data_IF_881013289731
#
_entry.id   IF_881013289731
#
_cell.length_a   1.000
_cell.length_b   1.000
_cell.length_c   1.000
_cell.angle_alpha   90.00
_cell.angle_beta   90.00
_cell.angle_gamma   90.00
#
_symmetry.space_group_name_H-M   'P 1'
#
loop_
_entity.id
_entity.type
_entity.pdbx_description
1 polymer ?
#
# COMPACT_ATOMS: atom_id res chain seq x y z
N UNK A 1 -11.76 -12.33 -15.86
CA UNK A 1 -11.28 -11.71 -15.04
C UNK A 1 -10.34 -10.66 -15.90
N UNK A 2 -9.23 -11.30 -16.82
CA UNK A 2 -8.17 -10.26 -16.96
C UNK A 2 -8.90 -9.20 -17.95
N UNK A 3 -9.70 -9.43 -18.71
CA UNK A 3 -10.69 -8.05 -18.85
C UNK A 3 -10.76 -6.54 -17.72
N UNK A 4 -11.52 -7.24 -16.32
CA UNK A 4 -11.96 -6.56 -15.23
C UNK A 4 -10.30 -5.60 -15.06
N UNK A 5 -9.66 -6.40 -14.47
CA UNK A 5 -8.02 -5.71 -13.97
C UNK A 5 -7.99 -4.35 -14.66
N UNK A 6 -7.34 -4.86 -16.26
CA UNK A 6 -6.94 -3.97 -17.06
C UNK A 6 -8.41 -2.24 -17.35
N UNK A 7 -9.76 -2.74 -17.49
CA UNK A 7 -10.46 -1.97 -17.00
C UNK A 7 -10.76 -0.80 -15.83
N UNK A 8 -10.36 -1.69 -15.06
CA UNK A 8 -10.64 -0.83 -13.54
C UNK A 8 -9.11 0.29 -13.48
N UNK A 9 -7.68 -0.26 -14.62
CA UNK A 9 -6.41 0.52 -14.25
C UNK A 9 -6.97 1.56 -15.01
N UNK A 10 -7.42 0.98 -16.42
CA UNK A 10 -7.51 2.49 -17.38
C UNK A 10 -8.74 3.64 -16.78
N UNK A 11 -9.71 3.13 -15.80
CA UNK A 11 -10.66 4.07 -15.49
C UNK A 11 -10.21 5.04 -14.72
N UNK A 12 -8.92 4.14 -13.65
CA UNK A 12 -8.67 4.89 -12.31
C UNK A 12 -7.41 5.88 -12.67
N UNK A 13 -6.60 5.25 -14.25
CA UNK A 13 -5.49 6.17 -14.20
C UNK A 13 -6.42 7.64 -14.99
N UNK A 14 -7.38 7.49 -15.95
CA UNK A 14 -8.22 8.72 -16.26
C UNK A 14 -8.37 9.70 -14.74
N UNK A 15 -9.54 8.92 -14.08
CA UNK A 15 -10.00 9.83 -13.17
C UNK A 15 -9.15 10.49 -12.16
N UNK A 16 -8.00 9.75 -12.10
CA UNK A 16 -7.34 10.60 -10.91
C UNK A 16 -5.88 11.56 -11.80
N UNK A 17 -6.29 11.77 -12.85
CA UNK A 17 -5.33 12.08 -14.28
C UNK A 17 -3.52 11.77 -14.12
N UNK A 18 -3.52 10.36 -13.33
CA UNK A 18 -2.08 9.80 -13.60
C UNK A 18 -1.25 9.93 -14.63
N UNK A 19 -0.01 10.55 -14.44
CA UNK A 19 0.88 10.71 -15.51
C UNK A 19 1.74 9.37 -15.66
N UNK A 20 1.85 8.17 -14.85
CA UNK A 20 2.62 7.23 -14.95
C UNK A 20 1.94 6.13 -14.72
N UNK A 21 2.82 4.62 -14.80
CA UNK A 21 2.23 3.27 -14.01
C UNK A 21 3.23 2.78 -13.59
N UNK A 22 3.22 2.21 -12.20
CA UNK A 22 4.36 0.89 -12.34
C UNK A 22 4.02 -0.46 -11.78
N UNK A 23 4.28 -1.36 -12.13
CA UNK A 23 4.19 -2.57 -11.89
C UNK A 23 4.83 -3.22 -11.48
N UNK A 24 4.17 -4.24 -10.67
CA UNK A 24 5.33 -5.02 -8.88
C UNK A 24 4.80 -6.44 -9.59
N UNK A 25 6.10 -7.44 -9.65
CA UNK A 25 5.77 -8.41 -9.99
C UNK A 25 4.78 -8.95 -11.43
N UNK A 26 5.11 -8.61 -12.26
CA UNK A 26 4.66 -8.50 -13.68
C UNK A 26 4.45 -9.67 -14.38
N UNK A 27 5.60 -11.04 -14.04
CA UNK A 27 5.90 -12.27 -13.99
C UNK A 27 5.53 -12.55 -15.58
N UNK A 28 4.46 -13.49 -16.34
CA UNK A 28 4.39 -13.21 -17.51
C UNK A 28 3.54 -12.29 -18.81
N UNK A 29 3.76 -11.44 -18.02
CA UNK A 29 2.84 -10.07 -18.60
C UNK A 29 1.58 -10.16 -18.74
N UNK A 30 0.72 -10.36 -17.40
CA UNK A 30 -0.62 -10.63 -18.02
C UNK A 30 -1.13 -9.02 -17.68
N UNK A 31 -1.07 -8.29 -16.58
CA UNK A 31 -1.37 -6.77 -16.21
C UNK A 31 -0.01 -5.94 -17.23
N UNK A 32 0.85 -6.38 -17.44
CA UNK A 32 1.75 -5.51 -18.51
C UNK A 32 0.86 -5.01 -19.84
N UNK A 33 0.39 -6.41 -20.17
CA UNK A 33 -0.52 -6.38 -21.41
C UNK A 33 -1.80 -5.32 -21.27
N UNK A 34 -2.19 -5.03 -20.28
CA UNK A 34 -3.69 -4.18 -20.15
C UNK A 34 -2.79 -2.43 -19.39
N UNK A 35 -1.90 -2.72 -18.96
CA UNK A 35 -1.03 -1.35 -18.65
C UNK A 35 -0.68 -0.82 -20.20
N UNK A 36 0.26 -1.13 -21.06
CA UNK A 36 0.70 -1.05 -22.15
C UNK A 36 -0.72 -0.24 -22.80
N UNK A 37 -1.91 -0.67 -22.71
CA UNK A 37 -2.78 0.06 -23.53
C UNK A 37 -3.35 1.39 -22.92
N UNK A 38 -3.15 1.87 -21.71
CA UNK A 38 -3.18 2.80 -20.87
C UNK A 38 -2.71 4.06 -21.10
N UNK A 39 -1.08 3.63 -20.91
CA UNK A 39 0.13 4.97 -20.92
C UNK A 39 1.29 3.79 -21.53
N UNK A 40 2.03 5.15 -22.08
CA UNK A 40 3.36 4.63 -22.53
C UNK A 40 4.78 4.72 -21.23
N UNK A 41 4.08 5.55 -20.35
CA UNK A 41 4.62 5.66 -19.49
C UNK A 41 4.91 4.87 -17.99
N UNK A 42 5.25 3.78 -18.17
CA UNK A 42 5.35 3.03 -17.20
C UNK A 42 6.85 2.01 -17.49
N UNK A 43 7.10 1.23 -16.07
CA UNK A 43 8.02 0.69 -15.84
C UNK A 43 7.58 -0.68 -14.82
N UNK A 44 7.79 -1.98 -15.04
CA UNK A 44 8.06 -2.93 -14.23
C UNK A 44 8.94 -3.33 -13.39
N UNK A 45 8.84 -4.07 -12.24
CA UNK A 45 9.75 -4.71 -10.97
C UNK A 45 9.50 -5.94 -10.96
N UNK A 46 10.29 -6.62 -11.68
CA UNK A 46 10.62 -8.39 -11.36
C UNK A 46 11.43 -8.67 -11.03
N UNK A 47 11.39 -9.87 -10.08
CA UNK A 47 12.87 -10.72 -8.69
C UNK A 47 12.96 -11.53 -9.73
N UNK A 48 12.26 -12.38 -10.67
CA UNK A 48 12.36 -13.33 -11.52
C UNK A 48 13.36 -12.89 -12.80
N UNK A 49 14.35 -12.85 -13.18
CA UNK A 49 15.39 -12.63 -14.04
C UNK A 49 14.76 -13.86 -15.24
N UNK A 50 14.40 -14.88 -15.40
CA UNK A 50 13.78 -16.29 -15.95
C UNK A 50 12.39 -15.26 -16.75
N UNK A 51 11.67 -14.46 -16.15
CA UNK A 51 10.85 -13.89 -17.51
C UNK A 51 11.24 -12.81 -17.97
N UNK A 52 11.89 -12.52 -18.01
CA UNK A 52 12.40 -11.26 -19.19
C UNK A 52 12.34 -11.98 -20.72
N UNK A 53 12.23 -12.93 -21.16
CA UNK A 53 12.26 -13.24 -22.63
C UNK A 53 10.23 -13.20 -22.38
N UNK A 54 9.60 -13.26 -21.36
CA UNK A 54 7.98 -12.99 -22.05
C UNK A 54 7.34 -11.80 -21.60
N UNK A 55 8.59 -10.97 -20.78
CA UNK A 55 7.89 -9.53 -20.98
C UNK A 55 8.71 -8.80 -22.37
N UNK A 56 9.87 -9.09 -22.83
CA UNK A 56 10.44 -8.73 -24.31
C UNK A 56 9.03 -9.06 -25.25
N UNK A 57 8.71 -10.74 -25.10
CA UNK A 57 7.42 -10.88 -26.10
C UNK A 57 6.21 -10.05 -26.14
N UNK A 58 6.14 -9.86 -24.72
CA UNK A 58 4.77 -8.72 -24.36
C UNK A 58 4.97 -7.30 -25.06
N UNK A 59 6.10 -6.80 -25.70
CA UNK A 59 7.11 -5.76 -26.32
C UNK A 59 7.19 -4.60 -25.01
N UNK A 60 8.01 -5.07 -24.40
CA UNK A 60 8.67 -4.36 -23.12
C UNK A 60 10.05 -4.06 -23.90
N UNK A 61 10.67 -2.66 -23.45
CA UNK A 61 11.70 -2.04 -23.99
C UNK A 61 12.42 -2.87 -22.69
N UNK A 62 13.18 -2.81 -23.30
CA UNK A 62 15.19 -3.24 -21.63
C UNK A 62 14.66 -2.49 -20.69
N UNK A 63 14.77 -0.91 -21.33
CA UNK A 63 14.49 -0.24 -20.16
C UNK A 63 13.62 0.28 -19.15
N UNK A 64 12.09 -0.47 -19.45
CA UNK A 64 11.06 -0.79 -18.58
C UNK A 64 11.06 -1.85 -17.60
N UNK A 65 12.25 -2.66 -17.86
CA UNK A 65 12.07 -3.73 -17.34
C UNK A 65 13.19 -3.54 -15.82
N UNK A 66 12.86 -3.45 -14.58
CA UNK A 66 13.66 -3.46 -13.58
C UNK A 66 13.87 -4.99 -13.06
N UNK A 67 14.83 -5.38 -13.13
CA UNK A 67 15.48 -6.66 -12.44
C UNK A 67 15.71 -6.12 -11.00
N UNK A 68 14.87 -6.82 -9.73
CA UNK A 68 15.31 -6.69 -8.67
C UNK A 68 14.16 -6.90 -7.42
N UNK A 69 14.60 -7.12 -6.33
CA UNK A 69 13.36 -7.15 -4.70
C UNK A 69 12.76 -5.67 -5.27
N UNK A 70 11.51 -5.86 -5.02
CA UNK A 70 10.41 -4.74 -5.07
C UNK A 70 10.99 -4.00 -3.76
N UNK A 71 11.15 -4.33 -2.54
CA UNK A 71 11.92 -3.85 -1.59
C UNK A 71 12.99 -3.40 -1.21
N UNK A 72 13.41 -3.69 -1.93
CA UNK A 72 15.27 -2.93 -2.28
C UNK A 72 15.40 -1.57 -3.99
N UNK A 73 14.14 -1.79 -4.61
CA UNK A 73 14.34 -1.26 -5.52
C UNK A 73 14.19 0.38 -5.32
N UNK A 74 15.13 1.35 -5.53
CA UNK A 74 15.07 3.20 -5.76
C UNK A 74 14.05 3.39 -6.23
N UNK A 75 12.12 2.95 -6.25
CA UNK A 75 11.19 3.41 -7.12
C UNK A 75 11.45 4.42 -7.70
N UNK A 76 11.43 5.63 -6.56
CA UNK A 76 11.74 7.08 -6.82
C UNK A 76 12.64 7.59 -8.05
N UNK A 77 13.90 7.13 -7.86
CA UNK A 77 15.22 6.70 -8.90
C UNK A 77 14.36 6.51 -10.11
N UNK A 78 13.84 5.39 -10.50
CA UNK A 78 13.38 4.65 -11.72
C UNK A 78 12.64 6.14 -12.36
N UNK A 79 11.31 6.79 -11.36
CA UNK A 79 10.28 7.28 -11.92
C UNK A 79 10.84 8.83 -12.76
N UNK A 80 11.88 9.06 -11.71
CA UNK A 80 12.82 10.19 -12.08
C UNK A 80 13.46 10.12 -13.25
N UNK A 81 13.82 9.09 -13.88
CA UNK A 81 14.39 8.29 -14.96
C UNK A 81 13.33 8.64 -16.30
N UNK A 82 12.17 8.97 -15.88
CA UNK A 82 11.13 8.72 -17.04
C UNK A 82 10.94 10.45 -16.41
N UNK A 83 11.16 10.96 -15.83
CA UNK A 83 10.51 12.56 -16.27
C UNK A 83 9.41 12.13 -15.50
N UNK A 84 9.20 11.47 -14.60
CA UNK A 84 7.65 11.44 -14.11
C UNK A 84 7.78 11.62 -12.16
N UNK A 85 6.74 11.84 -11.23
CA UNK A 85 6.58 11.85 -10.21
C UNK A 85 5.86 10.86 -9.59
N UNK A 86 6.14 10.32 -8.31
CA UNK A 86 5.49 9.22 -7.75
C UNK A 86 3.99 9.90 -7.06
N UNK A 87 3.84 11.16 -6.73
CA UNK A 87 2.69 11.72 -6.35
C UNK A 87 1.63 12.07 -7.71
N UNK A 88 2.54 11.75 -8.75
CA UNK A 88 1.07 11.58 -10.32
C UNK A 88 1.51 9.52 -10.87
N UNK A 89 1.74 8.97 -9.78
CA UNK A 89 2.10 7.49 -10.47
C UNK A 89 0.87 6.93 -10.04
N UNK A 90 0.55 6.27 -10.69
CA UNK A 90 -0.16 4.65 -9.96
C UNK A 90 0.21 3.45 -9.70
N UNK A 91 0.26 2.61 -9.02
CA UNK A 91 1.04 1.18 -8.63
C UNK A 91 -0.08 0.21 -9.07
N UNK A 92 0.73 -0.61 -9.72
CA UNK A 92 -0.47 -2.02 -9.78
C UNK A 92 0.53 -3.17 -9.79
N UNK A 93 -0.46 -4.77 -9.57
CA UNK A 93 0.21 -5.64 -9.26
C UNK A 93 -0.63 -6.62 -8.85
N UNK A 94 -0.01 -8.24 -8.70
CA UNK A 94 -0.28 -8.81 -8.38
C UNK A 94 0.40 -9.27 -7.18
N UNK A 95 0.11 -8.86 -6.34
CA UNK A 95 1.07 -9.30 -5.00
C UNK A 95 1.33 -10.56 -4.48
N UNK A 96 2.48 -11.05 -4.13
CA UNK A 96 2.73 -12.13 -3.53
C UNK A 96 1.99 -11.90 -2.15
N UNK A 97 1.78 -13.19 -1.70
CA UNK A 97 0.86 -13.09 -0.20
C UNK A 97 1.63 -13.05 0.64
N UNK A 98 3.35 -13.66 1.02
CA UNK A 98 4.08 -13.66 1.99
C UNK A 98 4.57 -11.98 2.37
N UNK A 99 4.71 -11.61 1.54
CA UNK A 99 5.43 -10.72 1.71
C UNK A 99 4.07 -9.10 0.97
N UNK A 100 3.17 -9.36 0.82
CA UNK A 100 2.29 -8.19 0.68
C UNK A 100 2.04 -7.20 1.61
N UNK A 101 2.05 -7.44 3.02
CA UNK A 101 1.94 -5.84 4.06
C UNK A 101 3.19 -4.77 4.29
N UNK A 102 4.47 -5.87 3.98
CA UNK A 102 6.12 -5.39 3.33
C UNK A 102 5.81 -4.41 2.22
N UNK A 103 5.15 -5.21 1.30
CA UNK A 103 5.18 -3.95 -0.13
C UNK A 103 3.98 -3.03 0.33
N UNK A 104 3.25 -3.02 0.90
CA UNK A 104 2.23 -1.94 1.21
C UNK A 104 2.56 -0.85 2.20
N UNK A 105 3.58 -1.16 3.00
CA UNK A 105 4.15 -0.48 3.63
C UNK A 105 5.13 0.37 2.71
N UNK A 106 6.10 0.01 2.10
CA UNK A 106 6.89 0.44 0.86
C UNK A 106 6.50 1.38 0.13
N UNK A 107 4.98 0.92 -0.31
CA UNK A 107 4.50 1.92 -1.08
C UNK A 107 3.82 2.56 -0.59
N UNK A 108 3.49 2.62 0.37
CA UNK A 108 2.58 3.66 1.01
C UNK A 108 2.81 4.28 2.63
N UNK A 109 4.00 3.89 2.82
CA UNK A 109 4.44 4.52 4.26
C UNK A 109 5.31 5.49 4.21
N UNK A 110 6.61 4.72 3.16
CA UNK A 110 7.79 5.30 3.01
C UNK A 110 8.16 6.83 3.05
N UNK A 111 7.90 7.61 3.28
CA UNK A 111 8.04 9.23 3.13
C UNK A 111 6.96 9.94 2.60
N UNK A 112 7.37 11.28 2.28
CA UNK A 112 6.12 12.31 1.45
C UNK A 112 6.12 11.73 0.40
N UNK A 113 6.65 11.10 -0.38
CA UNK A 113 6.23 10.90 -1.51
C UNK A 113 5.52 9.73 -1.89
N UNK A 114 4.51 9.60 -1.26
CA UNK A 114 3.48 8.78 -1.98
C UNK A 114 2.96 8.51 -2.79
N UNK A 115 2.58 7.16 -3.68
CA UNK A 115 1.23 6.97 -4.74
C UNK A 115 0.05 7.88 -4.81
N UNK A 116 -0.27 8.09 -6.15
CA UNK A 116 -1.56 8.40 -6.39
C UNK A 116 -2.76 7.25 -5.95
N UNK A 117 -1.96 6.21 -5.53
CA UNK A 117 -3.00 5.05 -5.12
C UNK A 117 -2.74 3.70 -6.02
N UNK A 118 -3.09 2.61 -6.33
CA UNK A 118 -3.30 1.68 -7.16
C UNK A 118 -4.24 0.95 -7.25
N UNK A 119 -3.95 -0.56 -7.72
CA UNK A 119 -4.99 -1.68 -8.29
C UNK A 119 -4.32 -3.05 -7.96
N UNK A 120 -4.31 -3.40 -7.23
CA UNK A 120 -3.56 -4.35 -6.66
C UNK A 120 -4.47 -5.88 -6.31
N UNK A 121 -3.88 -7.03 -6.90
CA UNK A 121 -4.55 -8.11 -6.62
C UNK A 121 -3.83 -8.72 -5.74
N UNK A 122 -4.21 -9.17 -4.49
CA UNK A 122 -3.84 -9.67 -3.16
C UNK A 122 -4.87 -10.74 -2.53
N UNK A 123 -4.14 -11.26 -1.47
CA UNK A 123 -5.27 -12.77 -0.79
C UNK A 123 -6.83 -12.12 -0.23
N UNK A 124 -7.81 -12.50 -0.41
CA UNK A 124 -9.15 -12.69 0.15
C UNK A 124 -8.84 -11.92 1.38
N UNK A 125 -8.61 -12.56 2.47
CA UNK A 125 -8.71 -12.81 3.95
C UNK A 125 -7.73 -10.74 4.18
N UNK A 126 -6.65 -10.85 3.48
CA UNK A 126 -5.68 -9.18 4.00
C UNK A 126 -6.69 -8.15 3.18
N UNK A 127 -7.55 -8.15 1.94
CA UNK A 127 -8.17 -7.66 1.61
C UNK A 127 -9.55 -7.18 2.89
N UNK A 128 -9.91 -8.14 3.11
CA UNK A 128 -10.90 -7.46 4.03
C UNK A 128 -10.16 -7.55 5.76
N UNK A 129 -9.19 -7.31 5.87
CA UNK A 129 -8.66 -6.79 7.02
C UNK A 129 -8.45 -5.04 6.28
N UNK A 130 -7.81 -4.66 4.97
CA UNK A 130 -7.96 -3.72 5.29
C UNK A 130 -8.39 -2.40 4.97
N UNK A 131 -9.36 -3.34 3.96
CA UNK A 131 -10.85 -2.33 3.59
C UNK A 131 -11.44 -1.18 4.95
N UNK A 132 -11.64 0.03 3.91
CA UNK A 132 -11.63 1.16 4.89
C UNK A 132 -13.21 0.74 5.75
N UNK A 133 -14.23 -0.04 5.50
CA UNK A 133 -15.40 -0.19 6.23
C UNK A 133 -15.03 -1.64 6.81
N UNK A 134 -13.75 -2.04 7.51
CA UNK A 134 -13.41 -3.06 8.45
C UNK A 134 -14.17 -2.67 9.98
N UNK A 135 -14.57 -3.59 10.01
CA UNK A 135 -14.85 -4.02 11.75
C UNK A 135 -13.70 -3.49 13.22
N UNK A 136 -13.09 -4.37 12.38
CA UNK A 136 -11.73 -4.65 13.27
C UNK A 136 -10.32 -3.89 13.20
N UNK A 137 -9.99 -3.00 12.92
CA UNK A 137 -8.73 -1.97 12.65
C UNK A 137 -7.46 -2.23 12.76
N UNK A 138 -6.97 -3.17 12.08
CA UNK A 138 -5.44 -3.98 12.34
C UNK A 138 -4.96 -2.74 12.02
N UNK A 139 -3.50 -3.49 12.18
CA UNK A 139 -2.18 -2.39 11.82
C UNK A 139 -2.45 -2.33 10.95
N UNK A 140 -1.99 -2.98 9.68
CA UNK A 140 -1.62 -2.15 8.44
C UNK A 140 -3.27 -1.73 8.12
N UNK A 141 -4.14 -1.87 8.28
CA UNK A 141 -5.62 -1.40 7.77
C UNK A 141 -5.45 0.25 8.38
N UNK A 142 -4.98 0.65 9.99
CA UNK A 142 -4.47 1.91 9.86
C UNK A 142 -3.72 2.71 9.26
N UNK A 143 -2.34 1.88 9.32
CA UNK A 143 -1.06 2.53 8.25
C UNK A 143 -1.80 2.91 6.87
N UNK A 144 -2.22 1.79 6.44
CA UNK A 144 -2.83 2.22 4.69
C UNK A 144 -3.77 3.49 4.80
N UNK A 145 -5.13 3.20 5.70
CA UNK A 145 -6.00 4.26 5.74
C UNK A 145 -6.02 5.75 6.59
N UNK A 146 -4.74 5.91 6.52
CA UNK A 146 -3.97 6.93 7.47
C UNK A 146 -4.41 8.11 6.24
N UNK A 147 -3.50 7.47 4.71
CA UNK A 147 -3.60 8.53 3.80
C UNK A 147 -4.38 7.97 2.50
N UNK A 148 -4.99 6.84 2.58
CA UNK A 148 -5.70 6.03 1.36
C UNK A 148 -7.04 5.67 1.83
N UNK A 149 -7.79 5.64 0.95
CA UNK A 149 -9.14 5.11 0.58
C UNK A 149 -8.99 3.65 0.06
N UNK A 150 -9.33 2.68 0.71
CA UNK A 150 -9.16 1.61 0.49
C UNK A 150 -10.60 0.78 0.15
N UNK A 151 -10.83 0.66 -0.87
CA UNK A 151 -12.04 -0.64 -1.73
C UNK A 151 -11.96 -1.49 -1.91
N UNK A 152 -12.56 -2.55 -1.62
CA UNK A 152 -12.87 -3.82 -2.39
C UNK A 152 -13.37 -3.31 -3.25
N UNK A 153 -13.11 -4.12 -4.91
CA UNK A 153 -13.45 -4.29 -5.66
C UNK A 153 -14.03 -5.16 -5.97
N UNK A 154 -13.55 -6.54 -6.08
CA UNK A 154 -14.08 -7.89 -6.44
C UNK A 154 -13.57 -9.03 -5.54
N UNK A 155 -14.00 -10.02 -5.35
CA UNK A 155 -13.19 -11.51 -5.12
C UNK A 155 -12.85 -11.67 -6.67
N UNK A 156 -12.15 -12.87 -6.23
CA UNK A 156 -11.07 -13.56 -7.73
C UNK A 156 -10.88 -14.61 -7.21
N UNK A 157 -11.57 -15.63 -7.68
CA UNK A 157 -11.62 -17.49 -7.56
C UNK A 157 -10.48 -17.98 -8.21
N UNK A 158 -9.91 -18.97 -7.48
CA UNK A 158 -8.57 -19.84 -7.69
C UNK A 158 -8.29 -20.34 -9.17
N UNK A 159 -9.66 -20.44 -9.66
CA UNK A 159 -9.40 -20.97 -11.23
C UNK A 159 -9.15 -19.99 -12.05
N UNK A 160 -8.86 -18.66 -12.01
CA UNK A 160 -8.06 -17.99 -12.58
C UNK A 160 -6.94 -17.41 -12.77
N UNK A 161 -6.16 -18.68 -11.81
CA UNK A 161 -4.55 -18.37 -11.95
C UNK A 161 -4.49 -19.93 -12.01
N UNK A 162 -2.85 -19.81 -12.76
CA UNK A 162 -1.87 -20.96 -12.98
C UNK A 162 -0.74 -20.69 -12.51
N UNK A 163 -0.18 -21.73 -11.40
CA UNK A 163 -1.50 -22.87 -11.12
C UNK A 163 -2.00 -22.03 -10.37
N UNK A 164 -3.25 -22.47 -9.88
CA UNK A 164 -4.40 -22.22 -8.98
C UNK A 164 -3.77 -22.07 -7.64
N UNK A 165 -4.04 -21.39 -6.72
CA UNK A 165 -3.75 -20.74 -5.27
C UNK A 165 -4.52 -21.71 -4.42
N UNK A 166 -4.43 -22.17 -3.40
CA UNK A 166 -5.14 -22.57 -2.08
C UNK A 166 -6.39 -21.85 -1.69
N UNK A 167 -5.99 -20.74 -1.50
CA UNK A 167 -6.65 -19.40 -1.47
C UNK A 167 -7.44 -18.75 -2.68
N UNK A 168 -8.86 -17.50 -1.77
CA UNK A 168 -9.45 -16.77 -2.80
C UNK A 168 -8.30 -15.27 -2.67
N UNK A 169 -8.97 -15.02 -4.04
CA UNK A 169 -7.98 -13.53 -4.02
C UNK A 169 -9.11 -12.76 -4.02
N UNK A 170 -8.65 -10.95 -3.82
CA UNK A 170 -9.30 -9.99 -4.69
C UNK A 170 -8.39 -8.78 -5.06
N UNK A 171 -9.41 -7.89 -5.56
CA UNK A 171 -8.53 -6.70 -6.28
C UNK A 171 -9.32 -5.96 -5.44
N UNK A 172 -8.46 -4.86 -4.95
CA UNK A 172 -8.56 -3.97 -4.10
C UNK A 172 -7.92 -2.82 -4.84
N UNK A 173 -8.82 -1.36 -4.44
CA UNK A 173 -8.52 0.36 -5.07
C UNK A 173 -7.85 0.95 -4.03
N UNK A 174 -6.89 1.51 -4.13
CA UNK A 174 -5.97 2.75 -3.21
C UNK A 174 -6.33 4.02 -3.73
N UNK A 175 -7.33 5.00 -3.01
CA UNK A 175 -7.15 6.02 -3.69
C UNK A 175 -6.26 7.11 -2.57
N UNK A 176 -5.46 7.96 -3.32
CA UNK A 176 -4.94 8.93 -2.15
C UNK A 176 -6.15 9.43 -1.60
N UNK A 177 -6.24 10.17 -0.60
CA UNK A 177 -7.16 10.98 0.12
C UNK A 177 -6.99 12.57 -0.07
N UNK A 178 -7.80 13.88 -0.45
CA UNK A 178 -7.44 14.90 -0.72
C UNK A 178 -6.79 15.19 0.60
N UNK A 179 -7.23 15.26 2.20
CA UNK A 179 -6.82 15.59 3.02
C UNK A 179 -6.12 14.81 3.86
N UNK A 180 -4.86 14.63 4.15
CA UNK A 180 -4.20 13.98 4.80
C UNK A 180 -3.18 14.58 6.24
N UNK A 181 -3.83 14.64 7.44
CA UNK A 181 -3.35 15.22 8.76
C UNK A 181 -1.78 15.19 8.81
N UNK A 182 -0.66 15.94 8.49
CA UNK A 182 0.84 15.94 8.43
C UNK A 182 1.03 15.15 9.91
N UNK A 183 1.60 14.05 9.62
CA UNK A 183 2.48 13.48 10.52
C UNK A 183 3.43 12.45 10.19
N UNK A 184 4.69 12.46 10.80
CA UNK A 184 6.17 12.32 10.43
C UNK A 184 5.39 9.80 10.31
N UNK A 185 5.77 10.13 9.49
CA UNK A 185 5.29 8.28 8.95
C UNK A 185 6.50 7.33 9.95
N UNK A 186 6.60 7.74 10.23
CA UNK A 186 7.97 6.34 11.10
C UNK A 186 7.70 7.06 12.73
N UNK A 187 7.04 8.05 12.95
CA UNK A 187 6.30 8.00 14.22
C UNK A 187 5.05 7.69 14.14
N UNK A 188 4.22 7.72 13.54
CA UNK A 188 2.98 6.61 12.73
C UNK A 188 2.99 5.44 13.10
N UNK A 189 4.09 4.63 12.58
CA UNK A 189 4.50 3.11 12.29
C UNK A 189 4.79 2.91 14.01
N UNK A 190 5.91 3.99 14.57
CA UNK A 190 6.16 3.62 15.83
C UNK A 190 5.22 3.51 16.43
N UNK A 191 3.99 4.70 17.04
CA UNK A 191 2.86 4.39 17.32
C UNK A 191 2.15 3.20 17.47
N UNK A 192 1.42 3.13 16.28
CA UNK A 192 0.77 1.43 15.44
C UNK A 192 1.87 0.46 16.46
N UNK A 193 3.04 0.23 16.17
CA UNK A 193 3.57 -0.85 16.42
C UNK A 193 3.31 -1.65 18.10
N UNK A 194 3.18 -0.13 18.93
CA UNK A 194 3.21 -0.19 20.07
C UNK A 194 2.19 -0.36 20.67
N UNK A 195 1.21 0.80 20.27
CA UNK A 195 -0.57 0.34 20.42
C UNK A 195 -1.01 -0.68 19.88
N UNK A 196 -0.97 -1.11 18.48
CA UNK A 196 -1.72 -1.94 17.91
C UNK A 196 -1.91 -3.59 18.59
N UNK A 197 -0.74 -3.57 19.25
CA UNK A 197 -0.47 -5.07 20.15
C UNK A 197 -1.52 -5.48 21.03
N UNK A 198 -1.90 -3.89 21.53
CA UNK A 198 -3.21 -3.92 23.16
C UNK A 198 -4.15 -3.38 22.40
N UNK A 199 -4.66 -3.19 21.73
CA UNK A 199 -5.90 -2.82 21.29
C UNK A 199 -6.92 -3.02 21.95
N UNK A 200 -7.16 -4.11 22.74
CA UNK A 200 -8.02 -4.48 23.62
C UNK A 200 -8.24 -3.49 24.74
N UNK A 201 -7.10 -2.96 25.00
CA UNK A 201 -6.74 -2.15 26.44
C UNK A 201 -7.20 -0.07 25.57
N UNK A 202 -7.60 0.25 26.77
CA UNK A 202 -7.84 1.29 26.65
C UNK A 202 -6.22 2.20 26.49
N UNK A 203 -5.69 3.38 25.62
CA UNK A 203 -4.38 3.92 25.12
C UNK A 203 -3.78 4.06 26.81
N UNK A 204 -4.59 4.88 27.84
CA UNK A 204 -3.52 5.16 29.47
C UNK A 204 -2.94 3.75 30.01
N UNK A 205 -4.20 2.80 29.61
CA UNK A 205 -3.15 1.51 30.07
C UNK A 205 -2.25 0.88 29.12
N UNK A 206 -2.15 0.95 27.80
CA UNK A 206 -0.98 0.92 26.86
C UNK A 206 0.29 1.71 27.50
N UNK A 207 -0.29 2.88 27.35
CA UNK A 207 0.68 4.03 27.48
C UNK A 207 2.02 3.32 28.80
N UNK A 208 1.34 3.15 30.08
CA UNK A 208 1.75 2.62 31.00
C UNK A 208 2.53 1.59 30.56
N UNK A 209 2.15 -0.17 29.48
CA UNK A 209 2.79 -1.24 29.71
C UNK A 209 4.06 -0.39 28.56
N UNK A 210 4.10 -0.32 27.80
CA UNK A 210 4.80 0.70 26.60
C UNK A 210 6.13 1.33 27.78
N UNK A 211 6.03 2.45 28.52
CA UNK A 211 6.81 2.95 29.96
C UNK A 211 7.91 1.98 30.19
N UNK A 212 6.59 1.23 30.70
CA UNK A 212 7.20 0.01 31.81
C UNK A 212 8.62 -0.71 30.87
N UNK A 213 8.03 -1.17 30.24
CA UNK A 213 8.98 -2.09 29.26
C UNK A 213 10.35 -1.35 28.56
N UNK A 214 10.25 0.33 28.93
CA UNK A 214 11.24 1.05 28.12
C UNK A 214 11.58 0.87 26.62
N UNK A 215 10.29 0.08 25.78
CA UNK A 215 10.69 -0.28 24.47
C UNK A 215 11.58 1.14 23.81
N UNK A 216 11.40 2.30 24.23
CA UNK A 216 11.64 3.65 22.49
C UNK A 216 11.65 4.57 23.77
N UNK A 217 12.60 5.66 23.24
CA UNK A 217 12.93 6.96 24.07
C UNK A 217 11.66 7.60 23.97
N UNK A 218 10.90 7.64 22.95
CA UNK A 218 9.61 8.46 22.21
C UNK A 218 8.70 8.43 23.03
N UNK A 219 8.01 9.63 23.82
CA UNK A 219 7.20 9.31 24.30
C UNK A 219 5.71 10.00 23.67
N UNK A 220 4.80 9.56 23.68
CA UNK A 220 3.30 9.91 23.15
C UNK A 220 2.80 10.83 24.01
N UNK A 221 2.25 12.37 23.82
CA UNK A 221 1.37 12.84 24.69
C UNK A 221 -0.22 12.27 24.65
N UNK A 222 -0.44 11.68 25.21
CA UNK A 222 -1.69 11.38 25.25
C UNK A 222 -2.38 12.08 26.35
N UNK A 223 -3.70 13.00 26.14
CA UNK A 223 -4.36 13.39 27.07
C UNK A 223 -4.92 12.83 27.48
N UNK A 224 -5.42 13.21 29.43
CA UNK A 224 -6.55 12.21 29.90
C UNK A 224 -7.80 12.20 29.17
N UNK A 225 -8.50 12.85 27.96
CA UNK A 225 -9.49 12.39 27.69
C UNK A 225 -9.14 11.33 26.63
N UNK A 226 -8.37 11.20 25.79
CA UNK A 226 -7.54 10.31 25.22
C UNK A 226 -7.23 8.72 25.82
N UNK A 227 -6.82 9.22 26.61
CA UNK A 227 -6.51 7.74 27.51
C UNK A 227 -7.40 7.21 28.00
N UNK A 228 -8.47 7.42 27.86
CA UNK A 228 -10.08 6.63 28.14
C UNK A 228 -10.69 5.70 26.45
N UNK A 229 -9.89 6.11 25.87
CA UNK A 229 -10.43 5.47 24.50
C UNK A 229 -9.59 4.50 24.02
N UNK A 230 -10.18 3.55 23.20
CA UNK A 230 -9.34 2.61 22.59
C UNK A 230 -8.41 2.90 21.53
N UNK A 231 -7.73 2.20 21.00
CA UNK A 231 -6.87 2.92 19.79
C UNK A 231 -8.05 2.12 18.62
N UNK A 232 -8.88 1.52 18.57
CA UNK A 232 -10.19 1.71 17.35
C UNK A 232 -11.14 3.01 17.70
N UNK A 233 -11.35 3.44 18.73
CA UNK A 233 -12.26 4.69 18.85
C UNK A 233 -11.12 5.66 18.23
N UNK A 234 -9.94 5.87 17.98
CA UNK A 234 -9.31 7.28 17.44
C UNK A 234 -10.01 7.96 16.10
N UNK A 235 -10.12 8.97 16.05
CA UNK A 235 -10.09 9.52 14.78
C UNK A 235 -8.27 10.10 14.37
N UNK A 236 -8.55 10.08 12.92
CA UNK A 236 -6.99 10.60 12.71
C UNK A 236 -6.50 11.83 13.07
N UNK A 237 -7.34 12.96 13.34
CA UNK A 237 -7.21 14.26 13.93
C UNK A 237 -6.37 13.72 15.50
N UNK A 238 -7.17 12.73 16.34
CA UNK A 238 -6.54 12.46 17.98
C UNK A 238 -5.10 11.74 17.57
N UNK A 239 -5.01 10.99 16.92
CA UNK A 239 -4.07 10.24 16.31
C UNK A 239 -2.68 11.14 15.68
N UNK A 240 -2.66 12.11 15.19
CA UNK A 240 -2.23 13.07 14.84
C UNK A 240 -1.71 13.95 15.80
N UNK A 241 -2.54 14.41 16.96
CA UNK A 241 -2.36 14.99 18.13
C UNK A 241 -1.35 14.38 19.08
N UNK A 242 -1.74 13.24 19.32
CA UNK A 242 -0.73 12.05 19.97
C UNK A 242 0.54 12.55 19.04
N UNK A 243 0.97 12.27 17.36
CA UNK A 243 2.05 12.06 17.10
C UNK A 243 2.99 13.07 17.56
N UNK A 244 2.34 14.21 17.60
CA UNK A 244 2.75 15.39 17.25
C UNK A 244 2.55 15.92 15.41
N UNK A 245 2.70 17.39 15.34
CA UNK A 245 2.88 17.25 13.60
C UNK A 245 4.50 17.13 13.45
N UNK A 246 4.38 16.62 12.18
CA UNK A 246 5.83 16.84 11.66
C UNK A 246 6.09 18.11 11.88
N UNK A 247 7.52 18.80 12.18
CA UNK A 247 7.69 19.92 11.91
C UNK A 247 8.16 19.87 9.98
N UNK A 248 7.54 20.95 9.79
CA UNK A 248 7.58 21.31 8.48
C UNK A 248 9.10 21.45 7.66
#
# INVERSE_FOLDING_TARGET
MRSYIGSAIAKMYEEVQAQALMEIGPGKGAITRKIKDVSRDFFVVEKDLTMEPYLLEVGLEKKQIVFGDFLEVDVVGQLQGLGKNIKETLAVGNLPYYITSPIFRKLFTDGEACFLGGIFMIQDEVGQKIISSAQKKSYLWRLLNWAYEVKYLKMVPPKCFSPAPKVKSCLVKFIRKERVEPVNFQDLELFLNLFAPYSRKTLGRIAKIVEKKQEHQRVFNISESLAKKRLEELSREEVAQIIGKSDA
#
